data_IF_201152501322
#
_entry.id   IF_201152501322
#
_cell.length_a   1.000
_cell.length_b   1.000
_cell.length_c   1.000
_cell.angle_alpha   90.00
_cell.angle_beta   90.00
_cell.angle_gamma   90.00
#
_symmetry.space_group_name_H-M   'P 1'
#
loop_
_entity.id
_entity.type
_entity.pdbx_description
1 polymer ?
#
# COMPACT_ATOMS: atom_id res chain seq x y z
N UNK A 1 -21.62 -2.64 8.30
CA UNK A 1 -20.94 -4.19 8.40
C UNK A 1 -19.56 -3.94 8.55
N UNK A 2 -18.82 -3.31 8.06
CA UNK A 2 -17.47 -3.03 8.48
C UNK A 2 -17.69 -2.26 9.42
N UNK A 3 -18.46 -1.16 10.13
CA UNK A 3 -18.15 -0.69 11.55
C UNK A 3 -17.95 -1.93 12.19
N UNK A 4 -19.38 -2.98 12.43
CA UNK A 4 -19.23 -3.71 13.60
C UNK A 4 -17.99 -4.36 13.06
N UNK A 5 -17.33 -5.29 12.22
CA UNK A 5 -16.53 -6.02 12.48
C UNK A 5 -15.33 -5.10 12.42
N UNK A 6 -15.17 -3.69 12.30
CA UNK A 6 -14.16 -2.94 12.97
C UNK A 6 -14.17 -2.82 14.77
N UNK A 7 -15.69 -2.22 14.91
CA UNK A 7 -15.24 -2.43 16.09
C UNK A 7 -14.70 -3.75 17.48
N UNK A 8 -15.43 -5.14 16.66
CA UNK A 8 -14.77 -6.26 17.59
C UNK A 8 -13.43 -6.60 17.26
N UNK A 9 -12.40 -5.91 16.29
CA UNK A 9 -11.11 -6.06 15.94
C UNK A 9 -10.74 -5.37 17.13
N UNK A 10 -9.50 -5.55 17.75
CA UNK A 10 -8.71 -4.83 18.75
C UNK A 10 -7.84 -3.90 18.26
N UNK A 11 -8.04 -2.45 18.25
CA UNK A 11 -7.05 -2.03 17.89
C UNK A 11 -5.75 -1.56 18.92
N UNK A 12 -5.02 -1.48 18.52
CA UNK A 12 -2.76 -1.80 19.09
C UNK A 12 -1.92 -0.90 18.58
N UNK A 13 -1.08 -1.20 19.76
CA UNK A 13 -0.17 -0.14 19.39
C UNK A 13 1.22 -1.00 17.77
N UNK A 14 1.23 -0.68 16.88
CA UNK A 14 1.63 -1.37 16.04
C UNK A 14 2.93 -0.62 15.20
N UNK A 15 3.65 -1.06 15.69
CA UNK A 15 5.05 -0.19 14.81
C UNK A 15 5.11 -0.29 12.66
N UNK A 16 4.76 0.07 12.20
CA UNK A 16 4.63 0.29 11.02
C UNK A 16 5.63 -0.71 9.79
N UNK A 17 7.13 -0.01 10.45
CA UNK A 17 8.52 -0.70 10.52
C UNK A 17 8.26 -1.89 9.89
N UNK A 18 8.13 -2.61 11.38
CA UNK A 18 8.10 -4.05 12.06
C UNK A 18 6.95 -4.68 10.94
N UNK A 19 6.03 -4.00 10.18
CA UNK A 19 4.30 -4.34 9.96
C UNK A 19 5.30 -4.84 8.35
N UNK A 20 5.38 -3.99 8.13
CA UNK A 20 6.13 -3.72 6.53
C UNK A 20 6.93 -4.82 6.14
N UNK A 21 8.13 -4.88 6.93
CA UNK A 21 9.14 -5.67 6.92
C UNK A 21 8.31 -7.45 7.07
N UNK A 22 7.61 -7.72 8.02
CA UNK A 22 7.08 -8.72 7.85
C UNK A 22 6.23 -8.86 7.00
N UNK A 23 5.56 -8.29 5.88
CA UNK A 23 5.17 -9.14 5.10
C UNK A 23 5.87 -8.49 3.90
N UNK A 24 6.50 -7.98 3.68
CA UNK A 24 7.65 -8.14 2.99
C UNK A 24 8.39 -9.58 2.67
N UNK A 25 8.86 -10.05 3.73
CA UNK A 25 9.48 -10.79 4.14
C UNK A 25 8.52 -12.61 3.34
N UNK A 26 7.28 -12.49 3.73
CA UNK A 26 6.07 -13.18 3.34
C UNK A 26 6.39 -13.63 1.63
N UNK A 27 6.23 -12.01 1.08
CA UNK A 27 6.12 -11.82 -0.14
C UNK A 27 7.59 -12.53 -0.88
N UNK A 28 8.67 -12.81 -0.28
CA UNK A 28 10.03 -13.14 -1.39
C UNK A 28 9.66 -14.54 -1.50
N UNK A 29 8.73 -14.97 -0.97
CA UNK A 29 8.45 -16.46 -1.36
C UNK A 29 7.40 -16.33 -2.18
N UNK A 30 6.35 -15.42 -3.05
CA UNK A 30 5.41 -15.19 -3.76
C UNK A 30 6.01 -15.50 -5.53
N UNK A 31 4.92 -16.77 -5.86
CA UNK A 31 5.80 -16.72 -7.30
C UNK A 31 5.98 -15.36 -8.43
N UNK A 32 5.35 -14.50 -8.19
CA UNK A 32 5.28 -13.51 -9.33
C UNK A 32 6.48 -12.92 -8.65
N UNK A 33 7.28 -12.89 -7.43
CA UNK A 33 8.68 -12.39 -7.01
C UNK A 33 9.62 -13.12 -7.72
N UNK A 34 9.55 -14.96 -7.67
CA UNK A 34 10.68 -15.60 -7.94
C UNK A 34 10.65 -15.37 -9.67
N UNK A 35 9.29 -15.31 -10.45
CA UNK A 35 9.37 -15.75 -11.46
C UNK A 35 9.71 -14.12 -12.44
N UNK A 36 9.27 -12.92 -11.95
CA UNK A 36 10.15 -11.61 -12.57
C UNK A 36 11.43 -11.69 -11.71
N UNK A 37 11.81 -11.88 -10.67
CA UNK A 37 13.02 -11.67 -10.05
C UNK A 37 13.06 -10.12 -9.72
N UNK A 38 12.06 -9.93 -8.88
CA UNK A 38 11.17 -8.64 -8.43
C UNK A 38 12.53 -8.42 -7.13
N UNK A 39 12.80 -7.15 -6.46
CA UNK A 39 13.22 -6.96 -5.97
C UNK A 39 13.03 -5.91 -4.73
N UNK A 40 12.84 -5.98 -3.77
CA UNK A 40 11.96 -5.13 -2.48
C UNK A 40 12.87 -3.84 -2.09
N UNK A 41 12.44 -2.47 -1.74
CA UNK A 41 13.38 -1.82 -1.35
C UNK A 41 12.64 -1.18 -0.37
N UNK A 42 12.74 -1.11 0.47
CA UNK A 42 12.55 -0.01 2.16
C UNK A 42 13.53 1.41 2.39
N UNK A 43 12.61 2.64 1.66
CA UNK A 43 13.38 3.65 2.53
C UNK A 43 12.05 4.32 3.39
N UNK A 44 13.09 4.56 4.72
CA UNK A 44 12.31 5.00 5.83
C UNK A 44 13.01 6.10 5.94
N UNK A 45 12.15 7.45 6.40
CA UNK A 45 12.49 8.68 6.82
C UNK A 45 11.69 9.04 8.14
N UNK A 46 12.49 10.12 9.10
CA UNK A 46 11.97 10.35 10.25
C UNK A 46 12.56 11.64 9.85
N UNK A 47 11.36 12.39 9.63
CA UNK A 47 11.81 14.25 9.56
C UNK A 47 11.49 14.46 10.89
N UNK A 48 12.32 14.90 12.05
CA UNK A 48 12.51 15.34 12.98
C UNK A 48 11.78 14.46 14.45
N UNK A 49 12.86 13.57 13.81
CA UNK A 49 13.29 11.96 14.61
C UNK A 49 11.36 11.33 15.43
N UNK A 50 10.43 11.52 14.67
CA UNK A 50 9.09 11.13 15.02
C UNK A 50 8.99 9.49 14.21
N UNK A 51 8.68 8.75 15.34
CA UNK A 51 8.56 7.08 14.88
C UNK A 51 7.71 7.05 13.92
N UNK A 52 7.20 5.51 13.81
CA UNK A 52 6.59 4.85 12.86
C UNK A 52 5.60 4.12 13.59
N UNK A 53 4.68 5.06 14.50
CA UNK A 53 3.88 3.93 15.58
C UNK A 53 2.99 4.34 15.29
N UNK A 54 1.49 3.18 15.51
CA UNK A 54 -0.16 3.81 15.47
C UNK A 54 -0.65 2.82 15.80
N UNK A 55 -1.56 3.35 16.30
CA UNK A 55 -3.13 2.70 16.35
C UNK A 55 -3.38 1.99 15.71
N UNK A 56 -3.85 0.90 15.66
CA UNK A 56 -4.22 0.00 14.26
C UNK A 56 -4.75 -1.23 14.55
N UNK A 57 -5.59 -2.05 13.82
CA UNK A 57 -5.78 -3.22 13.57
C UNK A 57 -4.58 -3.92 12.79
N UNK A 58 -3.85 -4.78 13.13
CA UNK A 58 -2.41 -4.99 12.36
C UNK A 58 -2.90 -6.14 11.51
N UNK A 59 -3.84 -6.85 11.14
CA UNK A 59 -4.11 -8.01 10.43
C UNK A 59 -5.00 -7.07 9.08
N UNK A 60 -5.63 -5.96 9.31
CA UNK A 60 -6.11 -4.92 8.43
C UNK A 60 -5.16 -4.12 7.89
N UNK A 61 -4.16 -3.66 8.95
CA UNK A 61 -2.72 -2.96 8.12
C UNK A 61 -1.72 -3.76 6.89
N UNK A 62 -1.88 -4.85 7.69
CA UNK A 62 -1.33 -5.81 6.71
C UNK A 62 -2.30 -6.26 5.52
N UNK A 63 -3.35 -6.17 5.32
CA UNK A 63 -3.66 -6.44 4.56
C UNK A 63 -3.72 -5.69 3.26
N UNK A 64 -4.02 -4.35 4.08
CA UNK A 64 -3.25 -3.32 3.02
C UNK A 64 -2.51 -3.04 2.27
N UNK A 65 -1.29 -3.17 2.59
CA UNK A 65 0.11 -3.77 2.47
C UNK A 65 0.15 -4.81 1.43
N UNK A 66 -0.55 -5.81 1.57
CA UNK A 66 -0.56 -6.83 0.66
C UNK A 66 -0.93 -6.91 -0.30
N UNK A 67 -2.47 -5.68 -0.36
CA UNK A 67 -3.16 -5.88 -1.62
C UNK A 67 -2.14 -4.92 -2.54
N UNK A 68 -1.31 -3.34 -2.16
CA UNK A 68 -0.85 -2.51 -2.65
C UNK A 68 0.54 -3.62 -3.20
N UNK A 69 1.15 -4.85 -2.51
CA UNK A 69 2.49 -5.19 -2.97
C UNK A 69 1.84 -5.82 -4.04
N UNK A 70 0.80 -6.81 -3.98
CA UNK A 70 0.33 -7.42 -5.02
C UNK A 70 0.09 -6.74 -6.67
N UNK A 71 -0.53 -6.01 -6.08
CA UNK A 71 -1.11 -4.68 -7.46
C UNK A 71 0.13 -4.54 -8.03
N UNK A 72 1.34 -4.40 -7.24
CA UNK A 72 2.54 -4.25 -7.47
C UNK A 72 3.39 -4.72 -8.50
N UNK A 73 3.08 -6.18 -7.80
CA UNK A 73 3.66 -7.32 -8.44
C UNK A 73 3.23 -7.40 -9.72
N UNK A 74 1.63 -7.25 -10.27
CA UNK A 74 1.42 -7.74 -10.97
C UNK A 74 1.78 -6.88 -12.32
N UNK A 75 2.19 -5.55 -11.78
CA UNK A 75 2.11 -4.70 -13.12
C UNK A 75 3.41 -4.64 -13.74
N UNK A 76 4.61 -4.87 -12.19
CA UNK A 76 6.34 -4.56 -12.53
C UNK A 76 6.64 -5.54 -13.68
N UNK A 77 7.74 -4.90 -14.12
CA UNK A 77 8.51 -5.73 -15.66
C UNK A 77 9.58 -6.62 -14.75
N UNK A 78 9.89 -7.50 -15.73
CA UNK A 78 10.73 -8.52 -15.08
C UNK A 78 11.99 -8.09 -14.46
N UNK A 79 13.01 -8.10 -13.65
CA UNK A 79 13.84 -8.14 -12.82
C UNK A 79 13.34 -6.47 -11.82
N UNK A 80 12.25 -6.14 -11.95
CA UNK A 80 11.78 -4.83 -11.61
C UNK A 80 12.02 -4.53 -10.13
N UNK A 81 11.86 -3.06 -9.53
CA UNK A 81 12.34 -3.02 -8.23
C UNK A 81 10.73 -2.38 -7.65
N UNK A 82 10.24 -2.88 -6.79
CA UNK A 82 9.22 -2.49 -6.14
C UNK A 82 9.67 -1.92 -4.44
N UNK A 83 9.83 -0.68 -4.61
CA UNK A 83 10.22 0.37 -3.40
C UNK A 83 8.95 0.91 -2.54
N UNK A 84 9.18 0.99 -1.14
CA UNK A 84 7.82 1.03 -0.35
C UNK A 84 8.84 2.07 0.55
N UNK A 85 8.05 3.35 0.40
CA UNK A 85 8.95 4.40 1.73
C UNK A 85 7.94 4.28 3.15
N UNK A 86 8.44 4.60 4.05
CA UNK A 86 7.74 4.83 4.74
C UNK A 86 8.13 5.77 5.66
N UNK A 87 7.38 7.11 6.01
CA UNK A 87 7.68 7.93 6.97
C UNK A 87 6.80 8.35 7.88
N UNK A 88 7.39 8.94 9.14
CA UNK A 88 6.67 9.17 10.49
C UNK A 88 6.56 10.43 10.75
N UNK A 89 5.32 11.26 11.09
CA UNK A 89 5.40 12.50 11.19
C UNK A 89 4.74 12.66 12.77
N UNK A 90 4.93 13.94 12.98
CA UNK A 90 4.19 14.01 14.58
C UNK A 90 2.62 13.20 14.76
N UNK A 91 2.06 13.57 13.45
CA UNK A 91 0.30 13.33 14.05
C UNK A 91 0.09 12.04 13.05
N UNK A 92 1.01 11.86 11.61
CA UNK A 92 0.70 10.63 11.52
C UNK A 92 1.76 9.59 10.65
N UNK A 93 1.67 9.36 10.05
CA UNK A 93 2.42 7.66 9.18
C UNK A 93 2.12 7.44 8.04
N UNK A 94 2.58 7.49 7.61
CA UNK A 94 2.47 7.14 6.06
C UNK A 94 3.69 5.99 4.97
N UNK A 95 2.84 5.23 4.07
CA UNK A 95 4.00 4.56 3.12
C UNK A 95 3.06 4.72 1.84
N UNK A 96 4.17 4.65 1.13
CA UNK A 96 4.11 4.43 -0.26
C UNK A 96 4.68 3.81 -1.12
N UNK A 97 3.96 2.66 -1.81
CA UNK A 97 3.92 1.49 -3.11
C UNK A 97 4.80 2.38 -4.04
N UNK A 98 5.75 1.60 -4.83
CA UNK A 98 6.03 2.13 -6.32
C UNK A 98 6.62 1.15 -6.87
N UNK A 99 5.99 1.18 -8.11
CA UNK A 99 6.49 -0.25 -9.05
C UNK A 99 7.00 0.59 -10.25
N UNK A 100 7.52 -0.25 -11.11
CA UNK A 100 8.06 -0.12 -12.27
C UNK A 100 7.33 -0.42 -13.56
N UNK A 101 6.16 -0.23 -13.38
CA UNK A 101 5.23 -0.78 -14.31
C UNK A 101 4.43 0.18 -15.21
N UNK A 102 3.72 0.13 -16.36
CA UNK A 102 3.43 1.31 -17.22
C UNK A 102 2.81 2.42 -16.34
N UNK A 103 2.70 2.37 -15.21
CA UNK A 103 1.44 3.81 -14.35
C UNK A 103 0.31 3.43 -14.82
N UNK A 104 -0.59 4.76 -14.66
CA UNK A 104 -2.22 4.91 -14.64
C UNK A 104 -2.43 5.18 -16.06
N UNK A 105 -3.25 5.10 -16.61
CA UNK A 105 -3.63 5.81 -18.08
C UNK A 105 -4.23 7.47 -18.01
N UNK A 106 -5.18 6.75 -17.05
CA UNK A 106 -5.67 7.88 -16.68
C UNK A 106 -5.68 9.44 -15.94
N UNK A 107 -5.64 10.20 -15.73
CA UNK A 107 -5.63 11.38 -15.19
C UNK A 107 -5.98 11.76 -13.42
N UNK A 108 -7.36 11.29 -13.65
CA UNK A 108 -8.30 11.21 -12.45
C UNK A 108 -8.45 9.62 -11.54
N UNK A 109 -7.20 9.30 -11.02
CA UNK A 109 -6.80 8.49 -9.97
C UNK A 109 -7.81 7.63 -9.06
N UNK A 110 -8.60 8.57 -8.93
CA UNK A 110 -9.80 8.85 -7.26
C UNK A 110 -10.43 7.15 -8.07
N UNK A 111 -11.01 7.14 -9.06
CA UNK A 111 -11.72 5.88 -9.91
C UNK A 111 -10.75 4.65 -9.84
N UNK A 112 -9.77 4.61 -9.78
CA UNK A 112 -8.94 3.40 -9.51
C UNK A 112 -9.43 2.56 -7.97
N UNK A 113 -9.95 3.39 -7.22
CA UNK A 113 -10.46 2.36 -6.06
C UNK A 113 -11.77 1.97 -5.96
N UNK A 114 -12.56 2.45 -6.92
CA UNK A 114 -14.01 1.79 -7.36
C UNK A 114 -14.05 0.65 -7.71
N UNK A 115 -14.74 -0.15 -6.90
CA UNK A 115 -14.90 -1.55 -7.33
C UNK A 115 -15.04 -2.34 -8.38
N UNK A 116 -14.24 -3.15 -8.94
CA UNK A 116 -14.30 -3.41 -10.33
C UNK A 116 -13.58 -2.60 -11.11
N UNK A 117 -12.76 -1.67 -10.55
CA UNK A 117 -12.30 -0.51 -12.00
C UNK A 117 -11.12 -1.36 -12.16
N UNK A 118 -10.56 -1.38 -13.24
CA UNK A 118 -8.99 -1.21 -13.53
C UNK A 118 -8.83 -0.45 -14.86
N UNK A 119 -7.45 0.25 -14.62
CA UNK A 119 -7.46 1.07 -15.65
C UNK A 119 -5.39 1.04 -15.98
N UNK A 120 -5.58 0.13 -15.99
CA UNK A 120 -4.00 -0.21 -16.08
C UNK A 120 -4.03 -1.77 -17.29
N UNK A 121 -3.00 -1.54 -18.22
CA UNK A 121 -2.94 -2.67 -19.26
C UNK A 121 -3.19 -4.03 -18.91
N UNK A 122 -4.26 -4.65 -19.71
CA UNK A 122 -4.94 -5.76 -19.12
C UNK A 122 -3.34 -7.02 -19.31
N UNK A 123 -2.83 -6.47 -19.61
CA UNK A 123 -1.70 -7.92 -20.47
C UNK A 123 -0.65 -7.95 -19.07
N UNK A 124 -0.67 -7.16 -18.20
CA UNK A 124 -0.01 -6.98 -17.12
C UNK A 124 -0.40 -8.02 -15.70
N UNK A 125 -1.41 -7.99 -15.76
CA UNK A 125 -2.10 -9.27 -14.80
C UNK A 125 -3.41 -9.22 -14.52
N UNK A 126 -3.91 -10.69 -14.07
CA UNK A 126 -4.90 -10.76 -13.78
C UNK A 126 -5.60 -9.95 -12.84
N UNK A 127 -6.42 -8.38 -12.64
CA UNK A 127 -6.56 -8.09 -11.57
C UNK A 127 -7.88 -7.80 -11.48
N UNK A 128 -9.03 -8.24 -10.81
CA UNK A 128 -10.37 -7.56 -10.46
C UNK A 128 -10.95 -6.54 -9.99
N UNK A 129 -10.18 -5.49 -10.07
CA UNK A 129 -10.80 -4.34 -9.29
C UNK A 129 -11.02 -4.29 -8.21
N UNK A 130 -10.64 -4.86 -7.56
CA UNK A 130 -11.20 -5.37 -5.61
C UNK A 130 -10.54 -5.63 -4.63
N UNK A 131 -8.91 -5.12 -5.07
CA UNK A 131 -8.01 -5.05 -4.24
C UNK A 131 -7.74 -3.35 -3.87
N UNK A 132 -8.01 -2.77 -4.70
CA UNK A 132 -7.88 -1.20 -4.25
C UNK A 132 -8.73 -1.19 -3.45
N UNK A 133 -10.19 -1.24 -3.82
CA UNK A 133 -11.73 -0.44 -3.38
C UNK A 133 -11.57 -1.58 -1.78
N UNK A 134 -10.99 -2.67 -1.55
CA UNK A 134 -10.69 -3.19 -0.01
C UNK A 134 -9.70 -2.06 0.40
N UNK A 135 -8.34 -1.51 0.20
CA UNK A 135 -7.43 -0.78 0.27
C UNK A 135 -8.19 0.75 0.99
N UNK A 136 -9.19 1.28 -0.27
CA UNK A 136 -9.41 2.45 0.56
C UNK A 136 -10.58 2.42 1.32
N UNK A 137 -11.12 1.13 1.68
CA UNK A 137 -12.53 0.90 2.74
C UNK A 137 -11.44 0.77 4.11
N UNK A 138 -10.16 0.33 4.38
CA UNK A 138 -9.82 -0.27 5.72
C UNK A 138 -8.86 1.20 5.62
N UNK A 139 -8.52 1.97 4.90
CA UNK A 139 -7.40 3.36 5.37
C UNK A 139 -8.81 4.09 5.56
N UNK A 140 -9.87 4.21 5.28
CA UNK A 140 -11.06 5.21 5.67
C UNK A 140 -11.33 4.79 6.84
N UNK A 141 -11.21 3.74 7.12
CA UNK A 141 -11.69 2.76 8.95
C UNK A 141 -10.98 3.12 9.67
N UNK A 142 -9.29 3.56 9.67
CA UNK A 142 -8.54 3.58 10.13
C UNK A 142 -8.14 5.42 10.21
N UNK A 143 -9.28 6.16 9.45
CA UNK A 143 -9.22 7.46 9.44
C UNK A 143 -8.53 8.11 8.82
N UNK A 144 -7.66 7.39 7.54
CA UNK A 144 -7.05 7.90 6.77
C UNK A 144 -7.09 8.00 5.65
N UNK A 145 -6.49 8.21 4.59
CA UNK A 145 -5.96 8.59 3.14
C UNK A 145 -5.56 8.12 2.29
N UNK A 146 -5.86 7.43 1.49
CA UNK A 146 -5.04 6.63 0.49
C UNK A 146 -5.31 7.62 -1.08
N UNK A 147 -3.98 7.72 -1.85
CA UNK A 147 -4.21 8.54 -3.35
C UNK A 147 -3.47 7.64 -4.06
N UNK A 148 -3.40 7.46 -5.27
CA UNK A 148 -2.74 7.01 -6.24
C UNK A 148 -2.33 7.88 -7.52
N UNK A 149 -1.35 7.82 -7.92
CA UNK A 149 -0.69 8.57 -9.37
C UNK A 149 0.05 7.80 -9.85
N UNK A 150 0.75 8.27 -10.85
CA UNK A 150 2.17 8.33 -11.61
C UNK A 150 3.20 8.44 -10.59
N UNK A 151 3.97 7.92 -10.63
CA UNK A 151 5.26 8.17 -9.78
C UNK A 151 5.75 10.15 -10.42
N UNK A 152 6.28 10.61 -9.14
CA UNK A 152 6.47 11.84 -9.39
C UNK A 152 8.05 12.16 -9.11
N UNK A 153 9.01 11.14 -9.31
CA UNK A 153 10.11 11.10 -9.04
C UNK A 153 11.08 10.75 -10.27
N UNK A 154 10.51 11.23 -11.64
CA UNK A 154 11.08 10.97 -13.05
C UNK A 154 11.13 9.90 -13.14
N UNK A 155 10.85 8.75 -12.53
CA UNK A 155 10.53 7.38 -13.11
C UNK A 155 9.33 6.64 -13.36
N UNK A 156 9.43 5.91 -14.31
CA UNK A 156 8.14 5.16 -14.77
C UNK A 156 7.51 4.37 -14.05
N UNK A 157 6.42 3.80 -13.93
CA UNK A 157 5.47 3.80 -12.71
C UNK A 157 4.30 3.89 -12.08
N UNK A 158 4.04 3.44 -11.08
CA UNK A 158 3.18 3.82 -10.25
C UNK A 158 2.69 3.82 -8.68
N UNK A 159 1.95 4.52 -8.17
CA UNK A 159 2.49 4.92 -6.68
C UNK A 159 1.27 5.15 -6.46
N UNK A 160 1.32 4.59 -5.15
CA UNK A 160 -0.19 4.58 -4.51
C UNK A 160 0.46 4.58 -2.68
N UNK A 161 -0.08 6.06 -2.19
CA UNK A 161 0.24 6.31 -0.76
C UNK A 161 -0.71 6.25 -0.03
N UNK A 162 -0.52 5.68 1.37
CA UNK A 162 -1.47 5.78 2.59
C UNK A 162 -0.91 6.31 3.36
N UNK A 163 -1.69 7.36 3.56
CA UNK A 163 -1.39 8.18 5.15
C UNK A 163 -2.25 7.85 6.34
N UNK A 164 -2.08 7.20 7.48
CA UNK A 164 -2.74 7.21 9.25
C UNK A 164 -2.70 8.14 9.62
N UNK A 165 -3.61 8.27 10.35
CA UNK A 165 -3.27 9.24 11.71
C UNK A 165 -2.50 8.42 12.27
N UNK A 166 -1.91 8.68 13.76
CA UNK A 166 -1.24 7.59 14.45
C UNK A 166 -2.24 7.54 16.02
N UNK A 167 -3.16 8.06 16.14
CA UNK A 167 -4.31 7.79 16.95
C UNK A 167 -5.81 7.50 16.37
N UNK A 168 -6.54 6.52 16.70
CA UNK A 168 -7.38 6.74 16.46
C UNK A 168 -8.45 7.93 16.60
N UNK A 169 -9.45 8.23 15.94
CA UNK A 169 -10.74 9.40 16.57
C UNK A 169 -11.30 8.79 15.82
N UNK A 170 -12.95 8.54 17.49
CA UNK A 170 -13.86 8.23 16.96
C UNK A 170 -14.66 9.82 16.58
#
# INVERSE_FOLDING_TARGET
KDEASLSREKMKKIDLQVLVKNVIDEFESNSKVIEKNIKFKIIKEKPNGHDFQLFGIDNRLEQILANLLDNALSFSPSKGQVSIYIQGKKDTVSFSVKDQGPGFSETNTDKIFKRFYSNRPEKFGEHSGLGLNIVKSIVEMHGGNVQASNRTDNQKGAQIEVVLPKKYNQ
#
